data_IF_584339600040
#
_entry.id   IF_584339600040
#
_cell.length_a   1.000
_cell.length_b   1.000
_cell.length_c   1.000
_cell.angle_alpha   90.00
_cell.angle_beta   90.00
_cell.angle_gamma   90.00
#
_symmetry.space_group_name_H-M   'P 1'
#
loop_
_entity.id
_entity.type
_entity.pdbx_description
1 polymer ?
#
# COMPACT_ATOMS: atom_id res chain seq x y z
N UNK A 1 11.60 27.17 13.35
CA UNK A 1 11.37 26.40 11.64
C UNK A 1 12.99 24.78 11.80
N UNK A 2 13.03 23.89 12.84
CA UNK A 2 13.31 22.99 12.95
C UNK A 2 11.97 21.67 12.88
N UNK A 3 11.41 22.34 14.07
CA UNK A 3 10.04 21.94 14.49
C UNK A 3 8.97 21.79 13.15
N UNK A 4 8.79 22.71 12.37
CA UNK A 4 8.39 22.72 11.00
C UNK A 4 8.55 21.77 10.46
N UNK A 5 9.86 21.73 9.70
CA UNK A 5 10.48 20.83 9.04
C UNK A 5 10.12 19.39 9.14
N UNK A 6 10.09 19.16 10.60
CA UNK A 6 9.68 17.60 10.96
C UNK A 6 8.32 17.47 11.12
N UNK A 7 7.32 18.56 11.50
CA UNK A 7 6.15 18.53 11.13
C UNK A 7 5.58 17.80 9.72
N UNK A 8 6.40 18.71 8.33
CA UNK A 8 6.31 18.48 7.03
C UNK A 8 6.49 16.98 6.78
N UNK A 9 7.75 16.25 7.37
CA UNK A 9 8.40 14.85 6.89
C UNK A 9 7.71 14.23 7.69
N UNK A 10 6.73 14.17 8.96
CA UNK A 10 6.14 13.50 9.36
C UNK A 10 4.78 13.16 8.65
N UNK A 11 4.01 14.31 8.10
CA UNK A 11 2.83 14.45 7.02
C UNK A 11 3.07 13.55 5.93
N UNK A 12 4.46 13.83 5.31
CA UNK A 12 4.71 13.64 4.23
C UNK A 12 4.74 11.76 4.35
N UNK A 13 5.02 11.36 5.28
CA UNK A 13 5.53 9.62 6.08
C UNK A 13 4.26 9.28 6.02
N UNK A 14 3.05 9.54 6.65
CA UNK A 14 1.51 9.31 7.27
C UNK A 14 0.67 9.18 5.63
N UNK A 15 1.26 10.35 4.68
CA UNK A 15 0.88 10.43 3.30
C UNK A 15 1.29 9.47 2.55
N UNK A 16 2.43 8.82 2.94
CA UNK A 16 3.05 7.83 1.89
C UNK A 16 2.46 6.59 2.68
N UNK A 17 2.22 6.34 4.03
CA UNK A 17 1.83 5.15 5.08
C UNK A 17 0.37 5.10 3.94
N UNK A 18 -0.93 6.02 3.92
CA UNK A 18 -2.59 6.32 3.61
C UNK A 18 -2.11 5.69 1.83
N UNK A 19 -1.30 5.99 1.44
CA UNK A 19 -1.51 5.56 0.06
C UNK A 19 -1.25 4.13 -0.44
N UNK A 20 -0.07 3.35 0.30
CA UNK A 20 0.37 2.28 0.56
C UNK A 20 -0.99 1.67 1.18
N UNK A 21 -2.07 1.80 1.92
CA UNK A 21 -2.89 1.18 2.90
C UNK A 21 -4.52 1.08 2.05
N UNK A 22 -4.38 2.46 0.98
CA UNK A 22 -5.27 2.74 -0.11
C UNK A 22 -5.37 1.72 -1.09
N UNK A 23 -3.97 1.45 -1.91
CA UNK A 23 -3.77 0.07 -2.54
C UNK A 23 -4.31 -1.00 -2.14
N UNK A 24 -4.02 -1.82 -0.67
CA UNK A 24 -4.44 -2.51 -0.22
C UNK A 24 -6.09 -2.84 -0.12
N UNK A 25 -6.85 -1.67 0.41
CA UNK A 25 -7.97 -1.03 0.58
C UNK A 25 -8.72 -1.58 -1.21
N UNK A 26 -8.56 -1.32 -2.20
CA UNK A 26 -8.93 -1.19 -3.74
C UNK A 26 -8.55 -2.82 -3.65
N UNK A 27 -7.58 -3.64 -3.35
CA UNK A 27 -7.56 -5.07 -3.64
C UNK A 27 -8.75 -5.70 -2.92
N UNK A 28 -8.89 -5.21 -1.40
CA UNK A 28 -9.74 -6.17 -0.33
C UNK A 28 -11.08 -5.90 -0.81
N UNK A 29 -11.20 -4.40 -1.28
CA UNK A 29 -12.63 -3.94 -2.43
C UNK A 29 -12.93 -4.67 -3.09
N UNK A 30 -12.01 -4.92 -4.38
CA UNK A 30 -12.32 -5.59 -5.17
C UNK A 30 -12.85 -7.42 -4.98
N UNK A 31 -12.64 -7.70 -4.17
CA UNK A 31 -12.40 -9.08 -3.77
C UNK A 31 -13.39 -9.76 -2.53
N UNK A 32 -13.93 -8.20 -1.90
CA UNK A 32 -14.79 -8.38 -0.53
C UNK A 32 -15.95 -8.76 -0.99
N UNK A 33 -16.15 -7.75 -2.42
CA UNK A 33 -17.39 -7.56 -3.45
C UNK A 33 -17.98 -8.73 -3.50
N UNK A 34 -19.22 -8.94 -2.96
CA UNK A 34 -20.11 -10.41 -3.30
C UNK A 34 -20.71 -10.67 -4.38
N UNK A 35 -20.18 -10.08 -5.44
CA UNK A 35 -20.42 -10.01 -6.96
C UNK A 35 -19.87 -10.98 -7.52
N UNK A 36 -20.64 -12.27 -7.90
CA UNK A 36 -19.53 -13.17 -9.33
C UNK A 36 -19.04 -12.44 -10.14
N UNK A 37 -17.71 -12.26 -9.79
CA UNK A 37 -16.63 -11.69 -10.84
C UNK A 37 -16.26 -13.53 -11.46
N UNK A 38 -15.40 -12.80 -13.05
CA UNK A 38 -14.85 -14.19 -13.07
C UNK A 38 -13.69 -14.49 -12.55
N UNK A 39 -12.78 -13.73 -11.87
CA UNK A 39 -11.78 -13.74 -10.70
C UNK A 39 -11.89 -15.10 -9.50
N UNK A 40 -13.27 -15.27 -9.19
CA UNK A 40 -13.42 -16.28 -7.79
C UNK A 40 -13.49 -17.12 -8.64
N UNK A 41 -13.47 -17.60 -10.33
CA UNK A 41 -13.26 -18.93 -10.68
C UNK A 41 -11.80 -19.62 -10.31
N UNK A 42 -11.04 -18.65 -10.28
CA UNK A 42 -9.59 -18.82 -10.08
C UNK A 42 -9.44 -19.12 -8.08
N UNK A 43 -9.57 -20.06 -7.92
CA UNK A 43 -9.65 -19.86 -6.14
C UNK A 43 -7.51 -19.62 -6.14
N UNK A 44 -6.75 -19.30 -6.94
CA UNK A 44 -5.71 -18.91 -6.20
C UNK A 44 -5.44 -17.41 -6.82
N UNK A 45 -6.59 -16.85 -7.36
CA UNK A 45 -6.42 -15.41 -7.79
C UNK A 45 -6.27 -14.57 -6.51
N UNK A 46 -6.99 -14.71 -5.77
CA UNK A 46 -6.93 -14.24 -4.33
C UNK A 46 -5.80 -13.87 -3.78
N UNK A 47 -5.10 -15.03 -3.48
CA UNK A 47 -3.35 -15.65 -3.09
C UNK A 47 -2.78 -14.87 -3.49
N UNK A 48 -2.40 -14.96 -5.02
CA UNK A 48 -1.45 -14.21 -6.08
C UNK A 48 -1.74 -12.76 -6.32
N UNK A 49 -2.53 -12.27 -6.00
CA UNK A 49 -3.02 -10.68 -5.90
C UNK A 49 -2.60 -10.22 -4.28
N UNK A 50 -3.26 -10.91 -3.34
CA UNK A 50 -2.52 -10.63 -2.19
C UNK A 50 -1.08 -10.67 -1.82
N UNK A 51 -0.02 -11.47 -2.52
CA UNK A 51 1.35 -11.84 -2.26
C UNK A 51 2.02 -10.54 -3.31
N UNK A 52 1.26 -10.25 -4.32
CA UNK A 52 1.65 -9.45 -5.14
C UNK A 52 1.76 -8.11 -4.73
N UNK A 53 0.80 -7.40 -3.93
CA UNK A 53 -0.23 -6.38 -3.46
C UNK A 53 1.09 -6.51 -2.36
N UNK A 54 1.34 -7.32 -1.48
CA UNK A 54 1.88 -7.38 -0.07
C UNK A 54 3.66 -6.66 -0.57
N UNK A 55 4.25 -7.92 -1.83
CA UNK A 55 5.57 -7.56 -2.35
C UNK A 55 5.74 -5.85 -2.75
N UNK A 56 4.51 -5.41 -3.64
CA UNK A 56 4.94 -4.53 -3.98
C UNK A 56 4.79 -3.27 -3.01
N UNK A 57 3.77 -3.51 -2.26
CA UNK A 57 3.68 -2.38 -1.29
C UNK A 57 4.61 -2.43 -0.14
N UNK A 58 5.18 -3.39 0.48
CA UNK A 58 6.62 -3.44 1.53
C UNK A 58 7.99 -2.63 0.91
N UNK A 59 7.87 -2.91 -0.96
CA UNK A 59 8.86 -2.66 -1.62
C UNK A 59 8.43 -0.63 -1.73
N UNK A 60 7.57 -0.51 -1.73
CA UNK A 60 7.22 0.85 -2.27
C UNK A 60 7.41 1.64 -0.39
N UNK A 61 7.19 0.85 0.80
CA UNK A 61 7.39 1.43 1.74
C UNK A 61 8.85 1.10 2.21
N UNK A 62 9.62 0.65 1.68
CA UNK A 62 11.04 0.40 1.77
C UNK A 62 12.03 1.36 0.98
N UNK A 63 11.25 2.11 0.07
CA UNK A 63 11.78 2.97 -0.91
C UNK A 63 11.80 4.18 -0.48
N UNK A 64 10.44 4.34 -0.03
CA UNK A 64 10.21 5.38 0.58
C UNK A 64 10.96 5.62 2.01
N UNK A 65 11.38 4.63 2.81
CA UNK A 65 12.30 4.68 3.97
C UNK A 65 13.29 5.35 3.46
N UNK A 66 14.16 4.39 3.07
CA UNK A 66 14.94 4.61 2.20
C UNK A 66 15.51 6.08 1.61
N UNK A 67 14.59 6.60 1.13
CA UNK A 67 14.38 7.78 0.19
C UNK A 67 14.48 8.55 1.67
N UNK A 68 14.27 8.86 2.63
CA UNK A 68 13.98 9.76 4.15
C UNK A 68 15.21 9.54 4.82
N UNK A 69 15.86 8.05 4.75
CA UNK A 69 17.49 7.79 4.86
C UNK A 69 18.32 8.54 4.55
N UNK A 70 18.31 8.51 3.39
CA UNK A 70 19.24 9.43 2.47
C UNK A 70 19.03 10.86 2.59
N UNK A 71 17.72 11.60 2.86
CA UNK A 71 17.77 13.13 2.40
C UNK A 71 17.88 12.94 4.31
#
# INVERSE_FOLDING_TARGET
DNVRNQLIQIELLITAGTFVIAIFGVVTGIFGMNIPIDLFNYSSAFNWVLIISTVVGGLMFLSFLWYFKHK
#
